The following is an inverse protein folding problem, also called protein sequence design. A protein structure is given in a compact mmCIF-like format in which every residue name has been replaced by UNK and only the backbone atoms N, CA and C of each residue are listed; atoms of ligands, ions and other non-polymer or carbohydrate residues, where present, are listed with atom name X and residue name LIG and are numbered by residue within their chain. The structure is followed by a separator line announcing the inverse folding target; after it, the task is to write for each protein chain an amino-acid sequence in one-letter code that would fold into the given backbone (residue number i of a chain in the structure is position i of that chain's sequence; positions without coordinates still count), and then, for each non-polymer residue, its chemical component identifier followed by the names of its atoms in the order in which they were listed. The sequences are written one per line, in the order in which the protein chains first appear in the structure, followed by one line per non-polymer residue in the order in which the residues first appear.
data_IF_537124855420
#
_entry.id   IF_537124855420
#
_cell.length_a   1.000
_cell.length_b   1.000
_cell.length_c   1.000
_cell.angle_alpha   90.00
_cell.angle_beta   90.00
_cell.angle_gamma   90.00
#
_symmetry.space_group_name_H-M   'P 1'
#
loop_
_entity.id
_entity.type
_entity.pdbx_description
1 polymer ?
#
# COMPACT_ATOMS: atom_id res chain seq x y z
N UNK A 1 -12.34 -7.10 -8.48
CA UNK A 1 -13.95 -7.11 -8.63
C UNK A 1 -14.43 -7.94 -7.81
N UNK A 2 -14.03 -9.82 -7.46
CA UNK A 2 -14.34 -10.93 -6.40
C UNK A 2 -14.20 -10.20 -5.26
N UNK A 3 -12.89 -9.64 -5.03
CA UNK A 3 -12.12 -9.17 -3.56
C UNK A 3 -12.92 -8.45 -3.34
N UNK A 4 -13.97 -7.42 -3.78
CA UNK A 4 -14.32 -6.15 -3.37
C UNK A 4 -16.06 -6.33 -3.37
N UNK A 5 -16.27 -7.47 -3.86
CA UNK A 5 -18.08 -8.29 -4.38
C UNK A 5 -18.62 -7.54 -4.83
N UNK A 6 -18.21 -6.55 -6.09
CA UNK A 6 -19.17 -6.14 -7.05
C UNK A 6 -18.83 -7.60 -7.84
N UNK A 7 -20.59 -7.46 -8.53
CA UNK A 7 -20.66 -8.30 -8.98
C UNK A 7 -20.80 -7.43 -10.87
N UNK A 8 -20.97 -6.28 -10.95
CA UNK A 8 -21.11 -5.61 -12.40
C UNK A 8 -20.29 -4.52 -12.13
N UNK A 9 -19.30 -4.68 -13.45
CA UNK A 9 -17.71 -3.80 -14.03
C UNK A 9 -18.24 -2.23 -13.44
N UNK A 10 -19.85 -1.58 -14.65
CA UNK A 10 -20.13 -0.36 -14.45
C UNK A 10 -20.06 -0.08 -12.76
N UNK A 11 -20.91 -0.33 -11.84
CA UNK A 11 -20.59 0.05 -10.31
C UNK A 11 -19.12 -0.50 -9.84
N UNK A 12 -18.48 -0.92 -10.16
CA UNK A 12 -17.37 -0.71 -9.98
C UNK A 12 -16.30 0.15 -10.19
N UNK A 13 -16.44 0.63 -11.86
CA UNK A 13 -15.78 1.11 -12.38
C UNK A 13 -16.05 3.49 -11.68
N UNK A 14 -17.70 3.17 -11.53
CA UNK A 14 -17.79 4.75 -10.23
C UNK A 14 -17.25 4.59 -9.34
N UNK A 15 -16.49 3.92 -8.65
CA UNK A 15 -15.88 3.89 -7.30
C UNK A 15 -14.20 3.76 -7.55
N UNK A 16 -13.71 3.37 -9.08
CA UNK A 16 -12.65 4.16 -9.31
C UNK A 16 -12.61 4.98 -9.54
N UNK A 17 -13.72 6.19 -10.93
CA UNK A 17 -13.73 7.48 -11.22
C UNK A 17 -14.05 8.47 -9.54
N UNK A 18 -14.93 8.39 -8.45
CA UNK A 18 -15.06 8.53 -7.10
C UNK A 18 -13.10 8.67 -6.73
N UNK A 19 -12.47 7.99 -6.72
CA UNK A 19 -11.21 7.79 -6.22
C UNK A 19 -10.09 8.76 -7.12
N UNK A 20 -10.20 8.67 -8.32
CA UNK A 20 -9.58 9.57 -9.14
C UNK A 20 -9.98 10.82 -8.86
N UNK A 21 -11.49 11.15 -8.72
CA UNK A 21 -12.11 12.26 -8.36
C UNK A 21 -10.96 12.86 -6.87
N UNK A 22 -10.63 12.00 -5.91
CA UNK A 22 -10.28 12.26 -4.86
C UNK A 22 -8.75 12.41 -4.67
N UNK A 23 -7.88 12.09 -5.99
CA UNK A 23 -6.55 12.34 -6.77
C UNK A 23 -6.41 13.84 -7.18
N UNK A 24 -7.21 14.01 -7.50
CA UNK A 24 -7.37 15.55 -8.05
C UNK A 24 -7.97 16.30 -7.30
N UNK A 25 -8.31 16.39 -6.62
CA UNK A 25 -8.59 17.26 -5.57
C UNK A 25 -7.44 17.22 -4.43
N UNK A 26 -7.08 16.74 -4.20
CA UNK A 26 -5.49 16.66 -3.07
C UNK A 26 -4.46 16.76 -4.00
N UNK A 27 -3.87 17.31 -5.14
CA UNK A 27 -3.24 17.76 -5.97
C UNK A 27 -2.10 16.33 -6.05
N UNK A 28 -3.11 15.39 -5.95
CA UNK A 28 -1.78 14.04 -6.93
C UNK A 28 -1.92 13.68 -8.01
N UNK A 29 -1.34 13.29 -8.48
CA UNK A 29 -1.17 12.70 -9.79
C UNK A 29 -2.12 11.29 -10.20
N UNK A 30 -3.28 11.60 -10.96
CA UNK A 30 -3.80 10.38 -10.84
C UNK A 30 -3.25 9.12 -12.12
N UNK A 31 -2.07 9.90 -12.59
CA UNK A 31 -1.66 8.85 -13.76
C UNK A 31 -0.59 7.87 -13.01
N UNK A 32 0.09 8.41 -11.95
CA UNK A 32 0.93 7.70 -11.40
C UNK A 32 0.52 6.70 -10.54
N UNK A 33 -0.77 6.47 -10.52
CA UNK A 33 -1.70 5.72 -9.42
C UNK A 33 -2.54 5.15 -10.33
N UNK A 34 -3.11 5.56 -11.62
CA UNK A 34 -3.90 4.45 -11.78
C UNK A 34 -3.27 4.14 -13.57
N UNK A 35 -2.76 3.00 -14.56
CA UNK A 35 -2.48 2.86 -15.59
C UNK A 35 -3.87 2.07 -16.39
N UNK A 36 -4.29 2.58 -16.82
CA UNK A 36 -5.15 1.85 -18.02
C UNK A 36 -4.75 0.73 -18.53
N UNK A 37 -4.61 -0.08 -18.63
CA UNK A 37 -4.57 -1.74 -19.37
C UNK A 37 -6.16 -2.05 -20.01
N UNK A 38 -5.50 -2.55 -21.26
CA UNK A 38 -6.70 -3.52 -21.96
C UNK A 38 -6.21 -5.02 -21.79
N UNK A 39 -7.32 -5.66 -21.30
CA UNK A 39 -7.53 -7.47 -21.18
C UNK A 39 -8.35 -7.91 -22.08
N UNK A 40 -8.32 -8.85 -22.63
CA UNK A 40 -9.46 -9.31 -23.46
C UNK A 40 -9.68 -10.70 -22.37
N UNK A 41 -11.28 -10.20 -22.59
CA UNK A 41 -12.36 -11.66 -22.08
C UNK A 41 -12.97 -11.77 -22.59
N UNK A 42 -13.42 -13.18 -22.52
CA UNK A 42 -14.20 -14.73 -23.45
C UNK A 42 -15.78 -13.80 -23.24
N UNK A 43 -16.76 -13.77 -24.29
CA UNK A 43 -17.98 -13.74 -24.35
C UNK A 43 -18.63 -14.90 -25.03
N UNK A 44 -19.92 -15.13 -23.65
CA UNK A 44 -20.58 -16.32 -24.41
C UNK A 44 -20.85 -17.12 -25.65
N UNK A 45 -20.31 -16.69 -26.66
CA UNK A 45 -20.21 -17.34 -28.17
C UNK A 45 -18.72 -17.49 -28.40
N UNK A 46 -18.16 -17.56 -27.12
CA UNK A 46 -16.34 -17.96 -27.53
C UNK A 46 -15.22 -16.70 -28.15
N UNK A 47 -16.07 -15.99 -28.47
CA UNK A 47 -15.18 -14.57 -29.07
C UNK A 47 -14.70 -13.97 -27.98
N UNK A 48 -13.86 -12.80 -28.30
CA UNK A 48 -13.24 -12.45 -27.09
C UNK A 48 -13.36 -10.58 -27.38
N UNK A 49 -13.56 -9.78 -26.38
CA UNK A 49 -13.47 -8.58 -26.66
C UNK A 49 -12.81 -8.02 -25.73
N UNK A 50 -11.65 -6.41 -25.93
CA UNK A 50 -11.20 -6.24 -25.26
C UNK A 50 -12.25 -5.56 -24.25
N UNK A 51 -11.62 -4.99 -22.88
CA UNK A 51 -11.85 -4.18 -22.14
C UNK A 51 -11.05 -4.00 -21.43
N UNK A 52 -10.99 -2.31 -20.72
CA UNK A 52 -10.47 -1.65 -20.25
C UNK A 52 -10.12 -2.39 -18.72
N UNK A 53 -9.12 -2.23 -18.03
CA UNK A 53 -9.34 -3.15 -16.83
C UNK A 53 -7.68 -1.62 -16.50
N UNK A 54 -7.42 -1.92 -15.11
CA UNK A 54 -6.71 -1.02 -14.54
C UNK A 54 -5.56 -1.62 -13.70
N UNK A 55 -4.02 -1.43 -13.96
CA UNK A 55 -3.19 -1.47 -13.21
C UNK A 55 -3.17 -0.26 -11.75
N UNK A 56 -3.37 -0.44 -10.26
CA UNK A 56 -3.52 0.54 -9.40
C UNK A 56 -2.45 -0.32 -8.56
N UNK A 57 -1.64 1.11 -8.37
CA UNK A 57 -0.79 1.29 -6.61
C UNK A 57 -1.79 0.90 -5.58
N UNK A 58 -0.51 0.86 -4.93
CA UNK A 58 -1.88 0.01 -3.20
C UNK A 58 -2.61 1.62 -2.84
N UNK A 59 -1.97 2.61 -3.03
CA UNK A 59 -2.12 3.62 -2.79
C UNK A 59 -4.03 4.14 -2.88
N UNK A 60 -3.73 3.96 -4.44
CA UNK A 60 -4.82 3.45 -5.14
C UNK A 60 -5.90 2.35 -4.81
N UNK A 61 -5.61 1.49 -4.48
CA UNK A 61 -6.38 1.00 -3.88
C UNK A 61 -7.27 0.89 -2.88
N UNK A 62 -6.18 1.55 -1.56
CA UNK A 62 -6.65 2.06 -0.67
C UNK A 62 -7.61 3.11 -0.60
N UNK A 63 -7.60 3.92 -1.87
CA UNK A 63 -8.62 4.93 -1.60
C UNK A 63 -10.04 4.77 -2.25
N UNK A 64 -10.01 3.25 -3.33
CA UNK A 64 -10.87 2.77 -4.24
C UNK A 64 -11.53 1.86 -2.79
N UNK A 65 -10.98 1.01 -1.57
CA UNK A 65 -11.87 1.06 -0.88
C UNK A 65 -12.34 1.83 0.38
N UNK A 66 -11.81 2.99 0.09
CA UNK A 66 -12.68 3.85 1.01
C UNK A 66 -14.10 4.62 0.34
N UNK A 67 -13.80 4.64 -1.11
CA UNK A 67 -14.90 5.23 -1.64
C UNK A 67 -16.16 4.49 -2.10
N UNK A 68 -15.38 2.80 -1.39
CA UNK A 68 -16.39 1.37 -1.56
C UNK A 68 -17.84 1.72 -0.94
N UNK A 69 -18.71 1.27 -1.17
CA UNK A 69 -20.17 0.84 -0.75
C UNK A 69 -19.77 -0.04 0.62
N UNK A 70 -20.32 0.55 1.88
CA UNK A 70 -20.10 -0.11 3.36
C UNK A 70 -20.96 -0.96 3.96
N UNK A 71 -22.16 -0.97 2.99
CA UNK A 71 -22.94 -2.26 2.89
C UNK A 71 -22.56 -3.41 2.52
N UNK A 72 -21.26 -3.68 2.03
CA UNK A 72 -20.59 -4.74 1.58
C UNK A 72 -19.74 -4.23 2.95
N UNK A 73 -19.44 -6.06 3.60
CA UNK A 73 -18.90 -6.13 4.44
C UNK A 73 -16.89 -6.05 4.52
N UNK A 74 -16.98 -6.39 3.40
CA UNK A 74 -15.16 -6.52 3.65
C UNK A 74 -15.05 -4.91 3.01
N UNK A 75 -15.79 -4.28 2.65
CA UNK A 75 -15.26 -2.88 2.55
C UNK A 75 -15.78 -1.66 3.93
N UNK A 76 -16.27 -2.10 4.36
CA UNK A 76 -16.92 -1.63 5.89
C UNK A 76 -15.59 -2.16 6.90
N UNK A 77 -15.21 -3.23 6.63
CA UNK A 77 -13.70 -3.63 7.67
C UNK A 77 -12.81 -3.19 7.13
N UNK A 78 -12.58 -2.90 5.90
CA UNK A 78 -11.13 -1.90 5.42
C UNK A 78 -11.46 -0.98 5.84
N UNK A 79 -12.64 -0.14 5.32
CA UNK A 79 -12.72 1.82 6.43
C UNK A 79 -12.66 1.58 7.64
N UNK A 80 -13.05 0.47 8.57
CA UNK A 80 -12.37 0.49 9.96
C UNK A 80 -11.14 0.17 10.44
N UNK A 81 -10.79 -1.02 9.43
CA UNK A 81 -9.35 -0.98 9.37
C UNK A 81 -8.25 0.49 9.24
N UNK A 82 -8.80 1.47 7.80
CA UNK A 82 -7.83 2.27 7.85
C UNK A 82 -8.46 3.46 8.75
N UNK A 83 -9.29 3.57 9.19
CA UNK A 83 -9.29 4.39 10.57
C UNK A 83 -9.18 4.16 12.06
N UNK A 84 -8.77 2.92 12.25
CA UNK A 84 -7.96 2.42 13.63
C UNK A 84 -6.51 2.36 12.81
N UNK A 85 -5.67 2.28 11.52
CA UNK A 85 -4.83 2.54 12.00
C UNK A 85 -4.34 4.17 11.61
N UNK A 86 -4.99 4.87 11.24
CA UNK A 86 -5.27 6.26 10.90
C UNK A 86 -4.89 6.92 12.53
N UNK A 87 -5.46 6.43 13.38
CA UNK A 87 -6.06 6.85 14.23
C UNK A 87 -4.54 6.65 15.68
N UNK A 88 -3.97 4.97 15.05
CA UNK A 88 -2.86 4.43 16.14
C UNK A 88 -1.33 5.59 15.39
N UNK A 89 -1.65 6.09 14.09
CA UNK A 89 -0.64 6.37 13.80
C UNK A 89 -0.60 7.87 14.53
N UNK A 90 -1.57 8.77 14.39
CA UNK A 90 -1.52 10.23 15.00
C UNK A 90 -1.23 10.06 16.58
N UNK A 91 -1.94 8.83 16.97
CA UNK A 91 -1.60 8.89 19.08
C UNK A 91 0.13 8.52 18.70
N UNK A 92 0.76 7.56 18.06
CA UNK A 92 2.31 7.33 18.00
C UNK A 92 3.01 8.60 17.47
N UNK A 93 2.88 9.73 16.42
CA UNK A 93 3.25 10.68 16.24
C UNK A 93 3.09 11.42 17.17
N UNK A 94 1.91 12.00 17.62
CA UNK A 94 1.73 12.91 19.32
C UNK A 94 2.72 12.42 20.60
N UNK A 95 3.04 11.21 20.71
CA UNK A 95 4.02 10.71 22.12
C UNK A 95 5.53 10.95 21.33
N UNK A 96 5.33 10.90 20.22
CA UNK A 96 6.92 10.66 19.57
C UNK A 96 7.37 12.24 19.78
N UNK A 97 6.61 13.38 19.11
CA UNK A 97 6.58 14.58 19.04
C UNK A 97 6.96 15.33 20.73
N UNK A 98 6.01 14.67 21.45
CA UNK A 98 6.52 15.10 23.11
C UNK A 98 7.76 15.01 23.73
N UNK A 99 8.71 13.38 22.81
CA UNK A 99 9.83 13.30 23.47
C UNK A 99 10.70 14.48 23.60
N UNK A 100 11.48 14.52 24.26
CA UNK A 100 13.06 15.04 24.30
C UNK A 100 14.38 14.55 23.10
N UNK A 101 15.25 15.60 23.04
CA UNK A 101 15.61 14.95 21.66
C UNK A 101 16.65 13.31 22.05
N UNK A 102 17.15 13.63 23.11
CA UNK A 102 17.77 12.04 23.49
C UNK A 102 16.88 10.76 23.95
N UNK A 103 15.43 10.93 24.48
CA UNK A 103 14.46 10.47 23.77
C UNK A 103 14.14 9.61 22.83
N UNK A 104 13.86 10.73 21.60
CA UNK A 104 13.73 10.53 20.23
C UNK A 104 15.05 9.35 20.26
N UNK A 105 16.32 9.80 20.17
CA UNK A 105 17.41 9.14 19.79
C UNK A 105 17.26 7.51 20.53
N UNK A 106 17.24 7.57 21.98
CA UNK A 106 16.71 6.55 22.05
C UNK A 106 15.65 5.73 21.19
N UNK A 107 14.29 6.39 21.25
CA UNK A 107 13.74 5.33 20.43
C UNK A 107 13.92 5.45 18.63
N UNK A 108 14.35 5.87 18.46
CA UNK A 108 14.64 5.61 16.63
C UNK A 108 15.74 4.15 17.03
N UNK A 109 16.99 4.37 18.33
CA UNK A 109 17.76 3.42 18.16
C UNK A 109 16.95 1.98 18.28
N UNK A 110 15.98 1.98 19.08
CA UNK A 110 15.23 0.77 19.63
C UNK A 110 14.25 0.52 18.36
N UNK A 111 13.81 1.32 17.33
CA UNK A 111 13.37 0.63 16.30
C UNK A 111 14.01 -0.18 15.75
N UNK A 112 15.33 0.62 15.00
CA UNK A 112 16.37 0.08 14.36
C UNK A 112 16.47 -1.11 14.86
N UNK A 113 16.95 -1.56 16.19
CA UNK A 113 17.10 -2.45 16.59
C UNK A 113 16.36 -3.61 16.30
N UNK A 114 14.59 -3.63 16.34
CA UNK A 114 13.61 -4.36 16.53
C UNK A 114 13.45 -4.67 14.99
N UNK A 115 13.86 -3.52 14.14
CA UNK A 115 13.71 -3.58 12.51
C UNK A 115 15.01 -4.66 11.97
N UNK A 116 16.05 -4.57 12.76
CA UNK A 116 17.35 -5.44 12.64
C UNK A 116 17.32 -6.84 13.02
N UNK A 117 16.59 -6.79 13.93
CA UNK A 117 16.23 -8.25 14.82
C UNK A 117 14.72 -8.79 13.37
N UNK A 118 13.97 -8.55 13.32
CA UNK A 118 12.87 -9.13 12.34
C UNK A 118 13.85 -9.35 11.21
N UNK A 119 14.44 -8.73 10.62
CA UNK A 119 15.04 -8.85 9.04
C UNK A 119 16.18 -10.03 9.04
N UNK A 120 16.81 -9.99 10.44
CA UNK A 120 17.70 -11.21 10.44
C UNK A 120 16.67 -12.29 10.73
N UNK A 121 15.91 -12.65 11.65
CA UNK A 121 15.08 -13.61 11.82
C UNK A 121 14.23 -14.03 10.19
N UNK A 122 13.86 -13.32 9.44
CA UNK A 122 13.41 -13.09 8.10
C UNK A 122 14.59 -13.91 7.50
N UNK A 123 15.73 -13.47 7.22
CA UNK A 123 16.58 -13.77 6.78
C UNK A 123 17.36 -15.25 6.78
N UNK A 124 17.04 -15.72 8.26
CA UNK A 124 17.22 -17.03 8.52
C UNK A 124 16.49 -17.89 8.11
N UNK A 125 14.83 -17.16 8.03
CA UNK A 125 13.99 -18.18 7.48
C UNK A 125 14.41 -18.66 6.02
N UNK A 126 14.73 -17.71 5.14
CA UNK A 126 14.92 -17.43 3.86
C UNK A 126 16.63 -18.46 3.77
N UNK A 127 16.61 -18.90 4.91
CA UNK A 127 18.13 -20.02 4.13
C UNK A 127 19.73 -19.31 4.22
N UNK A 128 19.37 -17.91 4.89
CA UNK A 128 20.82 -16.84 4.43
C UNK A 128 21.69 -17.46 5.24
N UNK A 129 22.68 -18.06 4.97
CA UNK A 129 24.18 -18.81 5.99
C UNK A 129 24.48 -17.77 6.25
N UNK A 130 25.40 -16.66 5.48
CA UNK A 130 25.69 -15.76 5.57
C UNK A 130 25.50 -14.01 5.62
N UNK A 131 25.57 -13.77 7.16
CA UNK A 131 24.74 -12.86 7.39
C UNK A 131 25.85 -11.29 7.07
N UNK A 132 26.89 -11.40 6.98
CA UNK A 132 28.09 -10.35 6.75
C UNK A 132 27.96 -10.26 5.31
N UNK A 133 27.66 -11.13 4.47
CA UNK A 133 27.19 -10.43 3.24
C UNK A 133 26.03 -9.71 2.77
N UNK A 134 24.77 -10.53 3.21
CA UNK A 134 23.87 -9.92 3.65
C UNK A 134 23.70 -8.62 3.87
N UNK A 135 24.34 -8.48 5.08
CA UNK A 135 24.14 -6.96 5.66
C UNK A 135 25.01 -5.80 4.35
N UNK A 136 26.29 -6.68 4.30
CA UNK A 136 27.13 -5.46 3.12
C UNK A 136 26.21 -5.37 1.82
N UNK A 137 25.42 -6.23 1.41
CA UNK A 137 24.70 -5.88 0.26
C UNK A 137 24.10 -4.96 -0.10
N UNK A 138 22.77 -4.88 1.27
CA UNK A 138 21.72 -3.77 1.77
C UNK A 138 22.45 -2.56 1.52
N UNK A 139 23.50 -2.39 2.33
CA UNK A 139 24.47 -1.02 2.60
C UNK A 139 25.15 -0.75 1.14
N UNK A 140 25.78 -1.50 0.38
CA UNK A 140 26.09 -1.49 -0.83
C UNK A 140 24.93 -1.04 -1.96
N UNK A 141 23.72 -1.36 -1.29
CA UNK A 141 22.55 -0.86 -2.44
C UNK A 141 22.29 0.65 -2.24
N UNK A 142 22.34 0.97 -0.61
CA UNK A 142 21.32 2.12 -0.44
C UNK A 142 22.46 3.24 -0.66
N UNK A 143 23.57 2.82 -0.71
CA UNK A 143 24.86 3.85 -0.91
C UNK A 143 25.00 4.24 -2.81
N UNK A 144 24.57 3.06 -3.65
CA UNK A 144 24.18 3.17 -4.89
C UNK A 144 23.31 4.18 -5.59
N UNK A 145 22.33 4.28 -4.69
CA UNK A 145 20.69 4.66 -5.05
C UNK A 145 20.47 5.89 -4.08
N UNK A 146 20.94 6.97 -3.73
CA UNK A 146 20.57 8.46 -2.60
C UNK A 146 19.21 8.74 -3.22
N UNK A 147 19.08 8.39 -4.40
CA UNK A 147 17.34 9.35 -5.09
C UNK A 147 16.47 8.73 -4.95
N UNK A 148 15.79 8.05 -4.14
CA UNK A 148 14.36 8.22 -3.73
C UNK A 148 14.04 7.70 -2.39
N UNK A 149 13.89 9.65 -2.38
CA UNK A 149 13.36 10.06 -0.76
C UNK A 149 11.99 10.87 -1.42
#
# INVERSE_FOLDING_TARGET
MPILQYSNWQNFEKIIDKAKISYQNSDISVLDHFTDVNKMVQIGSGAYREQIDYKLTRYACYLIAQNGDSRKKVIALAQTYFAVQTRKQEITEKEYSSLTEDEKRFYQRNLTKKGNYSLNQTAKNAGVKNFDKFHNAGYSYCNVNPTNT
#
